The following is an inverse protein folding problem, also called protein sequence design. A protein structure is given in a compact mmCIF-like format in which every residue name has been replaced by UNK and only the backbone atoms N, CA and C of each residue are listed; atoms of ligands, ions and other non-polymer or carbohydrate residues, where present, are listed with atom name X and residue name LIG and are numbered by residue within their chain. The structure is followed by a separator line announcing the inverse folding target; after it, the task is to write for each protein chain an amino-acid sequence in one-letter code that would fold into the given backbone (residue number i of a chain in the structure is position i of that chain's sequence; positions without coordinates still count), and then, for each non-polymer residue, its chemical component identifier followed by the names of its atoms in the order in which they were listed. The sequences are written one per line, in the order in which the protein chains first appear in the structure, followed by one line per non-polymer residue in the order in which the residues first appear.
data_IF_596259672811
#
_entry.id   IF_596259672811
#
_cell.length_a   1.000
_cell.length_b   1.000
_cell.length_c   1.000
_cell.angle_alpha   90.00
_cell.angle_beta   90.00
_cell.angle_gamma   90.00
#
_symmetry.space_group_name_H-M   'P 1'
#
loop_
_entity.id
_entity.type
_entity.pdbx_description
1 polymer ?
#
# COMPACT_ATOMS: atom_id res chain seq x y z
N UNK A 1 33.14 -36.25 -32.10
CA UNK A 1 33.39 -35.04 -31.43
C UNK A 1 32.76 -35.20 -29.54
N UNK A 2 33.74 -34.88 -29.20
CA UNK A 2 33.12 -34.68 -27.41
C UNK A 2 32.69 -33.85 -27.39
N UNK A 3 30.85 -33.91 -26.78
CA UNK A 3 30.51 -32.84 -26.26
C UNK A 3 31.18 -32.21 -24.85
N UNK A 4 30.49 -30.65 -24.82
CA UNK A 4 31.06 -29.90 -24.50
C UNK A 4 29.90 -29.98 -22.94
N UNK A 5 30.48 -30.10 -21.70
CA UNK A 5 29.67 -30.17 -20.69
C UNK A 5 29.19 -31.42 -20.12
N UNK A 6 28.32 -31.57 -19.02
CA UNK A 6 27.44 -32.46 -19.10
C UNK A 6 26.15 -31.04 -18.48
N UNK A 7 24.88 -32.32 -18.31
CA UNK A 7 23.91 -31.80 -18.27
C UNK A 7 23.63 -32.64 -17.19
N UNK A 8 22.79 -32.08 -15.40
CA UNK A 8 22.85 -32.85 -14.79
C UNK A 8 21.19 -33.59 -14.61
N UNK A 9 20.55 -34.68 -14.33
CA UNK A 9 19.37 -35.01 -14.35
C UNK A 9 18.18 -34.11 -13.53
N UNK A 10 16.80 -34.45 -14.52
CA UNK A 10 15.97 -33.53 -13.49
C UNK A 10 15.64 -34.38 -12.29
N UNK A 11 15.46 -33.00 -11.46
CA UNK A 11 14.74 -33.60 -10.23
C UNK A 11 13.86 -32.28 -9.95
N UNK A 12 12.68 -32.86 -10.14
CA UNK A 12 11.18 -32.54 -9.84
C UNK A 12 11.30 -31.56 -8.31
N UNK A 13 11.93 -31.73 -7.48
CA UNK A 13 11.83 -31.40 -5.96
C UNK A 13 12.85 -30.15 -6.16
N UNK A 14 13.78 -29.92 -7.00
CA UNK A 14 14.68 -28.97 -7.06
C UNK A 14 14.72 -27.97 -8.17
N UNK A 15 13.81 -28.14 -9.72
CA UNK A 15 14.03 -27.40 -10.46
C UNK A 15 12.18 -27.48 -11.11
N UNK A 16 11.58 -26.60 -11.83
CA UNK A 16 10.92 -26.91 -12.74
C UNK A 16 11.00 -27.49 -13.98
N UNK A 17 10.08 -28.19 -14.48
CA UNK A 17 10.27 -28.39 -15.69
C UNK A 17 10.78 -28.05 -16.87
N UNK A 18 10.48 -27.01 -17.14
CA UNK A 18 10.31 -25.35 -18.00
C UNK A 18 11.53 -25.38 -18.05
N UNK A 19 12.68 -25.18 -16.89
CA UNK A 19 13.36 -24.56 -16.33
C UNK A 19 14.54 -25.65 -17.07
N UNK A 20 14.27 -27.05 -16.71
CA UNK A 20 14.95 -27.84 -16.78
C UNK A 20 15.09 -28.09 -18.79
N UNK A 21 14.59 -27.80 -19.19
CA UNK A 21 14.42 -27.89 -20.89
C UNK A 21 14.78 -26.72 -21.32
N UNK A 22 14.91 -25.78 -20.91
CA UNK A 22 15.37 -24.65 -21.01
C UNK A 22 17.14 -24.85 -20.69
N UNK A 23 17.65 -25.06 -19.83
CA UNK A 23 18.97 -26.00 -19.56
C UNK A 23 19.40 -26.53 -20.99
N UNK A 24 18.36 -27.61 -21.16
CA UNK A 24 18.68 -28.75 -21.92
C UNK A 24 18.78 -28.25 -23.40
N UNK A 25 17.75 -27.46 -23.79
CA UNK A 25 18.01 -26.33 -25.21
C UNK A 25 19.36 -25.36 -25.26
N UNK A 26 19.58 -24.71 -24.43
CA UNK A 26 20.77 -24.40 -24.41
C UNK A 26 22.32 -25.57 -24.50
N UNK A 27 22.23 -26.53 -23.84
CA UNK A 27 22.90 -27.61 -23.95
C UNK A 27 23.21 -27.78 -25.79
N UNK A 28 21.83 -28.21 -25.94
CA UNK A 28 21.82 -28.36 -27.59
C UNK A 28 22.83 -27.06 -28.82
N UNK A 29 22.36 -26.14 -28.16
CA UNK A 29 22.79 -25.30 -28.63
C UNK A 29 24.28 -25.06 -28.64
N UNK A 30 24.77 -25.39 -27.42
CA UNK A 30 26.02 -24.72 -27.10
C UNK A 30 26.94 -26.07 -27.99
N UNK A 31 26.38 -27.21 -28.41
CA UNK A 31 26.96 -28.26 -28.92
C UNK A 31 26.81 -28.73 -30.49
N UNK A 32 25.90 -27.64 -31.18
CA UNK A 32 25.68 -27.73 -31.81
C UNK A 32 24.38 -29.06 -32.90
N UNK A 33 24.28 -29.44 -31.63
CA UNK A 33 22.74 -30.39 -31.87
C UNK A 33 21.32 -30.27 -32.61
N UNK A 34 21.94 -30.11 -34.13
CA UNK A 34 20.30 -29.69 -35.07
C UNK A 34 19.74 -30.60 -34.80
N UNK A 35 19.81 -32.11 -35.23
CA UNK A 35 18.96 -33.12 -35.60
C UNK A 35 17.94 -33.50 -34.55
N UNK A 36 16.59 -33.65 -34.35
CA UNK A 36 15.50 -33.26 -33.43
C UNK A 36 15.73 -34.93 -33.19
N UNK A 37 16.39 -36.18 -33.62
CA UNK A 37 16.41 -37.39 -33.30
C UNK A 37 17.25 -37.02 -32.18
N UNK A 38 18.24 -36.48 -32.47
CA UNK A 38 19.57 -36.74 -31.37
C UNK A 38 19.19 -36.02 -30.10
N UNK A 39 18.45 -34.55 -30.45
CA UNK A 39 17.93 -34.10 -29.23
C UNK A 39 17.07 -35.25 -28.32
N UNK A 40 16.21 -35.97 -29.06
CA UNK A 40 15.18 -36.66 -28.18
C UNK A 40 15.81 -37.77 -27.65
N UNK A 41 16.58 -38.33 -28.40
CA UNK A 41 17.95 -39.27 -27.93
C UNK A 41 18.71 -38.97 -26.67
N UNK A 42 19.03 -37.97 -26.70
CA UNK A 42 19.69 -37.32 -25.48
C UNK A 42 18.78 -36.66 -24.00
N UNK A 43 17.73 -36.53 -24.24
CA UNK A 43 16.83 -36.32 -23.17
C UNK A 43 16.52 -37.60 -22.87
N UNK A 44 15.94 -38.55 -23.36
CA UNK A 44 15.92 -39.88 -23.04
C UNK A 44 16.91 -40.19 -22.11
N UNK A 45 17.86 -40.29 -22.65
CA UNK A 45 19.51 -40.59 -21.88
C UNK A 45 19.78 -40.15 -20.59
N UNK A 46 19.58 -38.88 -20.53
CA UNK A 46 19.46 -37.78 -19.41
C UNK A 46 18.56 -37.33 -18.35
N UNK A 47 17.96 -37.19 -18.52
CA UNK A 47 16.79 -37.60 -17.65
C UNK A 47 16.47 -37.72 -16.59
N UNK A 48 17.23 -38.66 -16.26
CA UNK A 48 17.31 -39.56 -15.26
C UNK A 48 15.75 -40.77 -15.20
N UNK A 49 16.55 -41.70 -14.01
CA UNK A 49 15.35 -42.75 -14.08
C UNK A 49 14.22 -42.65 -13.33
N UNK A 50 14.10 -41.87 -12.27
CA UNK A 50 12.94 -41.40 -12.28
C UNK A 50 11.67 -40.87 -13.05
N UNK A 51 12.58 -39.84 -13.93
CA UNK A 51 11.44 -39.22 -14.65
C UNK A 51 11.39 -39.65 -16.11
N UNK A 52 12.08 -40.58 -16.42
CA UNK A 52 11.88 -41.78 -17.41
C UNK A 52 11.24 -43.10 -16.95
N UNK A 53 11.18 -43.29 -15.84
CA UNK A 53 10.42 -44.30 -16.02
C UNK A 53 8.58 -43.58 -15.88
N UNK A 54 8.36 -42.34 -15.01
CA UNK A 54 7.10 -41.40 -15.22
C UNK A 54 6.57 -41.27 -16.73
N UNK A 55 7.68 -40.83 -17.63
CA UNK A 55 7.41 -40.78 -18.92
C UNK A 55 7.07 -42.20 -19.74
N UNK A 56 7.55 -43.07 -19.50
CA UNK A 56 7.46 -44.79 -19.81
C UNK A 56 5.73 -45.11 -19.48
N UNK A 57 5.20 -44.47 -18.04
CA UNK A 57 3.73 -44.79 -17.45
C UNK A 57 2.91 -43.90 -18.13
N UNK A 58 3.58 -42.36 -19.03
CA UNK A 58 2.06 -41.79 -19.24
C UNK A 58 2.55 -41.99 -20.59
N UNK A 59 3.06 -42.53 -20.91
CA UNK A 59 2.93 -42.70 -22.52
C UNK A 59 2.22 -44.55 -23.04
N UNK A 60 2.68 -45.41 -21.87
CA UNK A 60 1.48 -46.55 -22.70
C UNK A 60 0.70 -46.47 -23.10
N UNK A 61 0.60 -47.67 -24.12
CA UNK A 61 1.61 -48.62 -24.44
C UNK A 61 2.60 -47.92 -25.15
N UNK A 62 2.84 -47.17 -25.97
CA UNK A 62 3.45 -46.30 -27.01
C UNK A 62 5.04 -46.14 -26.41
N UNK A 63 6.04 -47.00 -26.46
CA UNK A 63 7.84 -46.45 -25.98
C UNK A 63 7.75 -44.90 -26.10
N UNK A 64 8.47 -44.16 -24.94
CA UNK A 64 9.21 -43.11 -25.57
C UNK A 64 9.69 -42.95 -26.50
N UNK A 65 10.49 -43.75 -27.24
CA UNK A 65 11.75 -43.69 -28.42
C UNK A 65 11.07 -43.20 -29.79
N UNK A 66 9.48 -43.82 -30.15
CA UNK A 66 8.72 -43.78 -30.47
C UNK A 66 8.06 -42.05 -30.89
N UNK A 67 7.84 -41.67 -29.55
CA UNK A 67 7.46 -40.31 -29.73
C UNK A 67 8.82 -39.29 -30.21
N UNK A 68 8.13 -38.00 -30.60
CA UNK A 68 8.96 -36.71 -31.00
C UNK A 68 9.29 -36.17 -29.81
N UNK A 69 10.64 -34.95 -29.92
CA UNK A 69 11.41 -34.51 -28.94
C UNK A 69 9.89 -33.56 -27.96
N UNK A 70 9.64 -32.97 -29.11
CA UNK A 70 8.03 -32.02 -28.63
C UNK A 70 7.00 -32.97 -27.68
N UNK A 71 6.53 -34.18 -28.43
CA UNK A 71 5.79 -34.67 -28.01
C UNK A 71 6.41 -34.79 -26.50
N UNK A 72 7.45 -35.37 -26.49
CA UNK A 72 8.15 -35.67 -24.78
C UNK A 72 8.00 -34.73 -23.57
N UNK A 73 8.13 -33.39 -24.15
CA UNK A 73 8.50 -32.71 -23.58
C UNK A 73 7.03 -32.05 -23.14
N UNK A 74 5.81 -32.25 -24.32
CA UNK A 74 4.53 -31.57 -23.91
C UNK A 74 3.80 -32.67 -22.58
N UNK A 75 3.87 -33.97 -22.88
CA UNK A 75 3.87 -35.14 -21.88
C UNK A 75 3.95 -34.71 -20.36
N UNK A 76 5.35 -34.53 -20.49
CA UNK A 76 5.71 -34.09 -19.08
C UNK A 76 5.12 -32.64 -18.46
N UNK A 77 5.53 -31.64 -19.85
CA UNK A 77 5.00 -30.59 -18.75
C UNK A 77 3.29 -30.38 -18.40
N UNK A 78 3.35 -31.18 -19.21
CA UNK A 78 1.21 -31.52 -18.88
C UNK A 78 1.13 -32.14 -17.33
N UNK A 79 2.06 -33.28 -16.82
CA UNK A 79 1.81 -34.05 -15.91
C UNK A 79 2.39 -33.21 -14.52
N UNK A 80 3.57 -32.27 -14.66
CA UNK A 80 4.78 -31.92 -13.89
C UNK A 80 3.98 -30.72 -13.60
N UNK A 81 3.25 -29.68 -14.79
CA UNK A 81 2.91 -28.42 -14.46
C UNK A 81 1.19 -28.44 -14.94
N UNK A 82 0.66 -29.16 -14.22
CA UNK A 82 -0.83 -29.40 -14.72
C UNK A 82 -1.69 -27.95 -14.79
N UNK A 83 -2.12 -27.55 -16.41
CA UNK A 83 -2.80 -26.25 -16.33
C UNK A 83 -3.69 -26.38 -15.47
N UNK A 84 -3.51 -25.31 -14.04
CA UNK A 84 -4.87 -24.87 -13.36
C UNK A 84 -6.18 -24.74 -13.86
N UNK A 85 -7.22 -25.44 -13.33
CA UNK A 85 -8.33 -25.11 -13.74
C UNK A 85 -8.71 -23.63 -13.98
N UNK A 86 -9.13 -23.30 -15.11
CA UNK A 86 -9.28 -21.81 -15.13
C UNK A 86 -10.23 -21.29 -14.22
N UNK A 87 -11.92 -22.07 -13.84
CA UNK A 87 -12.60 -21.38 -13.36
C UNK A 87 -12.04 -21.44 -11.54
N UNK A 88 -10.80 -22.49 -11.04
CA UNK A 88 -10.07 -22.40 -9.78
C UNK A 88 -9.45 -20.73 -10.24
N UNK A 89 -8.78 -20.54 -10.60
CA UNK A 89 -7.81 -19.56 -11.08
C UNK A 89 -8.80 -18.28 -11.10
N UNK A 90 -9.45 -18.37 -11.85
CA UNK A 90 -10.60 -16.87 -12.05
C UNK A 90 -11.28 -16.91 -10.47
N UNK A 91 -11.75 -18.07 -9.67
CA UNK A 91 -12.27 -17.65 -8.57
C UNK A 91 -11.03 -17.35 -7.44
N UNK A 92 -9.88 -17.46 -7.51
CA UNK A 92 -8.78 -16.89 -6.77
C UNK A 92 -8.48 -15.45 -7.15
N UNK A 93 -8.48 -15.07 -8.12
CA UNK A 93 -8.14 -14.11 -9.18
C UNK A 93 -8.94 -12.69 -8.61
N UNK A 94 -10.68 -13.40 -8.62
CA UNK A 94 -11.84 -12.66 -7.60
C UNK A 94 -12.11 -12.47 -6.88
N UNK A 95 -11.21 -13.54 -5.76
CA UNK A 95 -11.25 -13.31 -4.71
C UNK A 95 -9.90 -12.70 -3.57
N UNK A 96 -9.23 -11.92 -4.65
CA UNK A 96 -7.87 -12.02 -3.96
C UNK A 96 -8.19 -10.56 -3.69
N UNK A 97 -8.40 -10.11 -2.92
CA UNK A 97 -7.86 -8.51 -1.67
C UNK A 97 -6.71 -8.53 -1.32
N UNK A 98 -6.19 -7.02 -1.20
CA UNK A 98 -4.65 -6.69 -0.72
C UNK A 98 -4.89 -6.92 1.04
N UNK A 99 -3.58 -7.35 1.29
CA UNK A 99 -3.46 -7.94 2.67
C UNK A 99 -2.90 -6.98 3.70
N UNK A 100 -3.59 -6.58 4.53
CA UNK A 100 -3.25 -5.82 5.83
C UNK A 100 -1.70 -5.79 6.01
N UNK A 101 -0.70 -4.45 5.26
CA UNK A 101 0.44 -4.42 5.74
C UNK A 101 1.10 -4.20 4.23
N UNK A 102 0.62 -4.96 3.28
CA UNK A 102 0.83 -5.60 2.16
C UNK A 102 1.02 -4.50 1.04
N UNK A 103 1.89 -4.15 -0.11
CA UNK A 103 1.95 -2.60 -0.81
C UNK A 103 1.51 -2.89 -2.11
N UNK A 104 0.97 -2.11 -2.67
CA UNK A 104 0.02 -1.71 -4.09
C UNK A 104 0.54 -2.72 -4.82
N UNK A 105 2.23 -2.71 -5.02
CA UNK A 105 3.19 -3.63 -5.82
C UNK A 105 2.89 -4.66 -5.95
N UNK A 106 3.22 -4.98 -4.72
CA UNK A 106 3.24 -6.35 -4.52
C UNK A 106 1.47 -7.00 -4.64
N UNK A 107 0.78 -6.27 -4.18
CA UNK A 107 -1.08 -6.74 -4.42
C UNK A 107 -1.31 -7.05 -6.16
N UNK A 108 -0.52 -6.06 -6.99
CA UNK A 108 -0.48 -5.94 -8.17
C UNK A 108 0.06 -7.28 -8.92
N UNK A 109 1.40 -7.34 -8.69
CA UNK A 109 2.07 -8.61 -8.99
C UNK A 109 1.13 -9.89 -8.89
N UNK A 110 0.94 -9.90 -7.95
CA UNK A 110 0.57 -11.45 -7.07
C UNK A 110 -0.88 -11.07 -8.35
N UNK A 111 -1.76 -10.45 -8.78
CA UNK A 111 -2.92 -10.03 -9.51
C UNK A 111 -2.76 -10.61 -11.00
N UNK A 112 -1.43 -9.86 -11.49
CA UNK A 112 -1.17 -10.35 -13.01
C UNK A 112 -0.44 -12.14 -12.62
N UNK A 113 0.01 -12.59 -12.00
CA UNK A 113 0.53 -13.40 -11.47
C UNK A 113 -0.81 -14.29 -11.47
N UNK A 114 -1.75 -14.26 -10.53
CA UNK A 114 -3.38 -15.20 -10.45
C UNK A 114 -3.93 -15.23 -12.43
N UNK A 115 -3.71 -14.18 -13.21
CA UNK A 115 -4.40 -13.88 -14.04
C UNK A 115 -3.67 -14.68 -15.34
N UNK A 116 -2.66 -15.65 -15.60
CA UNK A 116 -1.78 -16.31 -16.26
C UNK A 116 -2.40 -17.38 -16.85
N UNK A 117 -3.60 -17.91 -15.55
CA UNK A 117 -4.21 -19.03 -16.19
C UNK A 117 -5.57 -19.11 -16.26
N UNK A 118 -6.13 -17.37 -15.99
CA UNK A 118 -7.88 -17.26 -15.94
C UNK A 118 -8.16 -16.93 -17.53
N UNK A 119 -7.32 -16.92 -18.59
CA UNK A 119 -7.45 -16.93 -20.29
C UNK A 119 -8.41 -15.30 -20.42
N UNK A 120 -8.37 -14.33 -19.59
CA UNK A 120 -9.03 -13.19 -20.10
C UNK A 120 -8.47 -12.61 -21.21
N UNK A 121 -7.84 -13.48 -22.03
CA UNK A 121 -7.99 -12.60 -23.56
C UNK A 121 -7.56 -11.29 -23.70
N UNK A 122 -8.41 -10.02 -24.69
CA UNK A 122 -8.36 -9.14 -24.63
C UNK A 122 -8.99 -8.22 -23.54
N UNK A 123 -9.77 -8.74 -22.38
CA UNK A 123 -9.99 -8.26 -20.95
C UNK A 123 -9.22 -8.13 -20.11
N UNK A 124 -8.12 -8.61 -20.20
CA UNK A 124 -6.86 -8.90 -19.68
C UNK A 124 -6.79 -7.27 -18.35
N UNK A 125 -6.66 -6.65 -19.11
CA UNK A 125 -6.74 -5.18 -18.82
C UNK A 125 -7.89 -4.64 -17.99
N UNK A 126 -8.96 -4.79 -18.44
CA UNK A 126 -10.41 -4.55 -17.73
C UNK A 126 -10.39 -5.49 -16.28
N UNK A 127 -10.05 -6.94 -16.59
CA UNK A 127 -10.05 -7.58 -15.19
C UNK A 127 -9.36 -7.24 -14.05
N UNK A 128 -7.93 -7.21 -14.60
CA UNK A 128 -6.92 -6.40 -13.71
C UNK A 128 -7.38 -5.12 -12.83
N UNK A 129 -7.85 -3.77 -13.60
CA UNK A 129 -8.23 -2.59 -13.49
C UNK A 129 -9.11 -2.98 -12.16
N UNK A 130 -10.68 -3.72 -12.86
CA UNK A 130 -11.69 -3.92 -12.05
C UNK A 130 -10.85 -4.97 -10.60
N UNK A 131 -10.79 -5.75 -10.38
CA UNK A 131 -10.09 -6.27 -9.73
C UNK A 131 -9.28 -5.72 -8.48
N UNK A 132 -7.88 -4.65 -9.16
CA UNK A 132 -7.08 -3.69 -8.66
C UNK A 132 -8.24 -2.59 -7.55
N UNK A 133 -9.58 -2.10 -8.19
CA UNK A 133 -10.44 -1.15 -7.98
C UNK A 133 -11.00 -1.91 -6.67
N UNK A 134 -11.57 -3.33 -6.27
CA UNK A 134 -12.37 -3.37 -5.71
C UNK A 134 -11.56 -4.31 -4.35
N UNK A 135 -10.54 -4.41 -4.70
CA UNK A 135 -9.11 -5.22 -3.91
C UNK A 135 -8.25 -4.25 -3.20
N UNK A 136 -8.00 -3.40 -3.42
CA UNK A 136 -7.05 -2.17 -2.77
C UNK A 136 -7.32 -2.06 -1.19
N UNK A 137 -8.35 -2.44 -0.68
CA UNK A 137 -8.26 -2.27 1.01
C UNK A 137 -7.98 -1.08 1.68
N UNK A 138 -8.01 -0.25 0.83
CA UNK A 138 -7.53 1.28 1.33
C UNK A 138 -8.70 2.16 0.89
N UNK A 139 -9.34 3.29 1.57
CA UNK A 139 -10.50 3.96 1.22
C UNK A 139 -10.39 5.37 0.19
N UNK A 140 -9.14 5.56 0.77
CA UNK A 140 -8.71 6.72 -0.27
C UNK A 140 -8.37 6.61 -1.29
N UNK A 141 -7.30 5.52 -1.74
CA UNK A 141 -7.08 5.07 -3.24
C UNK A 141 -8.69 4.73 -4.01
N UNK A 142 -9.62 3.50 -3.06
CA UNK A 142 -10.54 3.20 -3.82
C UNK A 142 -11.50 4.10 -4.13
N UNK A 143 -11.77 5.13 -3.18
CA UNK A 143 -12.54 6.10 -3.59
C UNK A 143 -12.07 7.20 -4.72
N UNK A 144 -10.94 7.95 -5.08
CA UNK A 144 -9.68 8.03 -5.96
C UNK A 144 -9.96 7.23 -7.13
N UNK A 145 -9.98 6.23 -7.00
CA UNK A 145 -10.00 5.23 -8.41
C UNK A 145 -11.46 5.07 -9.17
N UNK A 146 -12.46 5.13 -8.00
CA UNK A 146 -14.00 5.29 -8.35
C UNK A 146 -14.57 6.54 -8.94
N UNK A 147 -13.91 7.39 -8.66
CA UNK A 147 -14.14 8.69 -9.35
C UNK A 147 -13.80 8.98 -10.60
N UNK A 148 -12.43 8.44 -11.28
CA UNK A 148 -12.05 8.28 -12.96
C UNK A 148 -13.50 8.19 -13.66
N UNK A 149 -13.67 8.91 -14.62
CA UNK A 149 -14.33 8.94 -16.01
C UNK A 149 -13.79 7.91 -16.58
N UNK A 150 -12.62 7.47 -16.94
CA UNK A 150 -12.70 7.07 -17.91
C UNK A 150 -10.74 6.48 -17.47
N UNK A 151 -11.01 5.52 -16.47
CA UNK A 151 -10.14 4.18 -16.12
C UNK A 151 -9.37 3.37 -16.70
N UNK A 152 -8.02 3.25 -16.87
CA UNK A 152 -7.57 2.08 -17.73
C UNK A 152 -6.59 1.48 -16.76
N UNK A 153 -6.21 -0.09 -16.74
CA UNK A 153 -4.99 -0.68 -15.90
C UNK A 153 -4.30 0.14 -14.87
N UNK A 154 -3.32 0.78 -16.01
CA UNK A 154 -2.14 1.31 -16.07
C UNK A 154 -2.45 2.72 -15.36
N UNK A 155 -3.27 3.81 -15.78
CA UNK A 155 -4.19 4.65 -14.86
C UNK A 155 -4.36 4.49 -13.25
N UNK A 156 -4.75 3.45 -12.87
CA UNK A 156 -5.36 2.62 -11.85
C UNK A 156 -4.20 2.52 -11.47
N UNK A 157 -3.22 1.92 -11.48
CA UNK A 157 -1.37 1.20 -11.47
C UNK A 157 -0.89 2.28 -10.34
N UNK A 158 -0.78 3.64 -11.15
CA UNK A 158 -0.13 4.93 -11.27
C UNK A 158 -0.43 5.80 -10.39
N UNK A 159 -1.71 5.93 -9.82
CA UNK A 159 -3.03 6.54 -9.21
C UNK A 159 -2.98 6.08 -8.12
N UNK A 160 -2.82 4.92 -7.55
CA UNK A 160 -2.66 3.57 -6.23
C UNK A 160 -1.44 3.86 -6.25
N UNK A 161 -0.41 3.94 -6.57
CA UNK A 161 1.00 3.83 -6.34
C UNK A 161 1.24 5.19 -5.37
N UNK A 162 0.78 6.18 -6.39
CA UNK A 162 0.79 7.97 -6.24
C UNK A 162 0.19 7.98 -4.82
N UNK A 163 -0.43 7.59 -4.29
CA UNK A 163 -1.41 7.63 -3.08
C UNK A 163 -0.78 6.79 -2.18
N UNK A 164 -0.57 5.96 -2.23
CA UNK A 164 0.19 5.24 -1.65
C UNK A 164 1.69 5.52 -0.96
N UNK A 165 2.35 6.13 -1.91
CA UNK A 165 4.04 6.87 -1.58
C UNK A 165 3.16 8.41 -0.81
N UNK A 166 2.18 9.29 -1.40
CA UNK A 166 2.07 10.30 -0.61
C UNK A 166 1.63 10.46 0.59
N UNK A 167 0.84 9.21 1.07
CA UNK A 167 0.19 8.99 2.53
C UNK A 167 1.89 8.83 3.41
N UNK A 168 2.56 7.47 2.78
CA UNK A 168 3.95 7.23 3.39
C UNK A 168 4.51 8.71 3.67
N UNK A 169 4.89 9.30 3.06
CA UNK A 169 5.64 10.88 2.82
C UNK A 169 5.00 11.73 3.54
N UNK A 170 3.75 11.88 3.71
CA UNK A 170 2.78 12.73 4.80
C UNK A 170 2.98 12.29 6.29
N UNK A 171 3.24 10.75 6.46
CA UNK A 171 3.72 10.19 7.52
C UNK A 171 4.94 10.26 8.16
N UNK A 172 6.29 10.67 6.95
CA UNK A 172 6.93 10.64 7.26
C UNK A 172 7.61 12.30 7.80
N UNK A 173 6.64 13.12 7.17
CA UNK A 173 6.55 14.55 7.50
C UNK A 173 6.39 15.05 8.96
N UNK A 174 5.08 14.41 8.90
CA UNK A 174 4.90 14.02 10.43
C UNK A 174 5.96 13.94 11.75
N UNK A 175 6.27 12.33 11.45
CA UNK A 175 7.30 11.90 12.12
C UNK A 175 8.95 12.77 12.68
N UNK A 176 9.21 13.70 11.77
CA UNK A 176 10.03 14.43 11.60
C UNK A 176 10.00 15.61 12.88
N UNK A 177 10.45 15.27 13.77
CA UNK A 177 10.76 15.94 15.03
C UNK A 177 10.51 17.94 14.85
N UNK A 178 10.01 18.42 15.43
CA UNK A 178 10.40 20.07 14.92
C UNK A 178 11.64 20.35 15.59
N UNK A 179 12.40 20.24 14.24
CA UNK A 179 13.52 20.88 14.82
C UNK A 179 13.60 22.15 14.99
N UNK A 180 13.32 23.10 16.09
CA UNK A 180 14.06 24.39 16.15
C UNK A 180 13.12 25.40 15.34
N UNK A 181 11.89 26.02 15.59
CA UNK A 181 11.78 27.49 15.78
C UNK A 181 12.85 28.17 15.13
N UNK A 182 12.95 28.30 13.81
CA UNK A 182 14.12 29.31 12.94
C UNK A 182 14.70 30.21 13.83
N UNK A 183 15.71 30.11 14.91
CA UNK A 183 16.18 31.27 15.59
C UNK A 183 16.62 32.58 14.23
N UNK A 184 16.01 33.56 14.48
CA UNK A 184 16.45 34.30 13.23
C UNK A 184 17.11 35.17 14.15
N UNK A 185 18.46 35.37 14.05
CA UNK A 185 19.64 35.64 14.29
C UNK A 185 19.46 37.64 14.06
N UNK A 186 18.83 37.64 15.31
CA UNK A 186 18.35 39.27 15.73
C UNK A 186 19.81 39.94 15.90
N UNK A 187 20.61 41.06 15.42
CA UNK A 187 21.81 41.54 15.11
C UNK A 187 21.82 42.09 16.47
N UNK A 188 22.57 42.39 17.38
CA UNK A 188 22.61 43.04 18.75
C UNK A 188 22.88 43.96 18.95
N UNK A 189 21.95 45.30 19.04
CA UNK A 189 22.09 46.63 19.29
C UNK A 189 22.91 46.86 21.06
N UNK A 190 24.17 47.05 21.20
CA UNK A 190 24.33 48.38 22.32
C UNK A 190 24.39 47.95 23.79
N UNK A 191 24.98 48.11 24.52
CA UNK A 191 25.50 48.02 25.98
C UNK A 191 24.89 49.20 26.66
N UNK A 192 24.33 49.11 27.39
CA UNK A 192 23.82 49.33 28.76
C UNK A 192 24.46 48.79 30.11
N UNK A 193 25.11 49.62 30.80
CA UNK A 193 26.08 49.37 31.80
C UNK A 193 25.07 48.49 33.28
N UNK A 194 25.61 47.71 34.25
CA UNK A 194 25.70 47.28 35.40
C UNK A 194 24.08 46.92 36.39
N UNK A 195 24.10 46.19 37.54
CA UNK A 195 24.70 46.00 38.66
C UNK A 195 24.56 45.03 39.14
N UNK A 196 25.53 44.20 39.86
CA UNK A 196 25.39 42.85 40.65
C UNK A 196 24.02 43.28 42.02
N UNK A 197 23.41 41.96 41.67
CA UNK A 197 23.24 41.28 43.26
C UNK A 197 22.80 40.29 43.64
N UNK A 198 23.72 39.42 43.98
CA UNK A 198 23.54 38.11 44.33
C UNK A 198 22.05 37.32 45.25
N UNK A 199 21.84 36.31 44.91
CA UNK A 199 20.56 35.66 45.43
C UNK A 199 19.45 35.39 46.12
N UNK A 200 18.74 34.70 45.58
CA UNK A 200 17.42 34.48 46.18
C UNK A 200 16.60 32.94 44.89
N UNK A 201 16.83 31.90 45.04
CA UNK A 201 16.08 30.90 44.35
C UNK A 201 14.27 31.24 44.44
N UNK A 202 14.13 31.84 43.37
CA UNK A 202 13.02 32.01 42.21
C UNK A 202 12.53 31.25 41.71
N UNK A 203 11.02 31.36 42.33
CA UNK A 203 9.92 29.93 41.65
C UNK A 203 9.91 30.51 40.13
N UNK A 204 9.38 29.43 39.15
CA UNK A 204 9.57 29.66 37.87
C UNK A 204 8.05 30.12 37.76
N UNK A 205 8.82 31.61 37.30
CA UNK A 205 7.49 32.75 36.51
C UNK A 205 6.85 32.07 35.37
N UNK A 206 5.82 31.55 35.52
CA UNK A 206 4.25 31.41 34.32
C UNK A 206 4.48 32.24 33.97
N UNK A 207 3.88 32.08 32.82
CA UNK A 207 3.57 33.80 31.89
C UNK A 207 2.23 33.47 32.32
N UNK A 208 1.80 35.07 32.89
CA UNK A 208 0.40 35.72 33.13
C UNK A 208 -0.79 35.23 32.19
N UNK A 209 -1.64 34.10 33.12
CA UNK A 209 -2.73 33.70 32.51
C UNK A 209 -2.96 34.43 31.27
N UNK A 210 -3.63 34.09 30.45
CA UNK A 210 -4.50 35.02 29.31
C UNK A 210 -5.61 35.60 29.72
N UNK A 211 -6.58 34.63 30.59
CA UNK A 211 -8.03 34.79 31.07
C UNK A 211 -8.09 35.43 32.36
N UNK A 212 -7.09 35.74 33.14
CA UNK A 212 -7.27 36.16 34.49
C UNK A 212 -6.02 37.15 35.03
N UNK A 213 -5.23 36.99 34.15
CA UNK A 213 -3.53 37.93 34.10
C UNK A 213 -2.60 37.74 35.52
N UNK A 214 -3.25 36.71 36.03
CA UNK A 214 -2.39 35.94 37.65
C UNK A 214 -1.39 34.77 36.64
N UNK A 215 -0.33 34.37 37.42
CA UNK A 215 0.95 33.67 36.96
C UNK A 215 0.68 32.40 38.08
N UNK A 216 0.04 32.15 38.89
CA UNK A 216 -0.02 31.32 40.01
C UNK A 216 -0.48 29.87 39.13
N UNK A 217 -1.06 29.52 37.92
CA UNK A 217 -1.86 28.77 37.60
C UNK A 217 -2.09 28.76 35.93
N UNK A 218 -1.27 27.33 35.02
CA UNK A 218 -1.95 27.03 33.97
C UNK A 218 -2.82 27.45 33.04
N UNK A 219 -3.11 28.07 31.97
CA UNK A 219 -4.41 28.48 31.60
C UNK A 219 -5.70 27.46 31.59
N UNK A 220 -5.24 26.11 31.31
CA UNK A 220 -6.46 25.18 31.62
C UNK A 220 -7.13 25.32 32.83
N UNK A 221 -6.35 25.50 33.72
CA UNK A 221 -7.07 25.44 35.16
C UNK A 221 -7.24 26.45 35.86
N UNK A 222 -7.48 27.80 34.86
CA UNK A 222 -7.85 29.38 35.22
C UNK A 222 -9.43 29.01 35.62
N UNK A 223 -9.83 29.70 36.61
CA UNK A 223 -11.39 29.69 37.10
C UNK A 223 -12.20 30.57 36.27
N UNK A 224 -11.67 31.60 35.74
CA UNK A 224 -12.52 32.30 34.82
C UNK A 224 -12.57 32.16 33.27
N UNK A 225 -12.19 30.86 32.74
CA UNK A 225 -11.71 29.96 31.23
C UNK A 225 -13.28 30.40 30.77
N UNK A 226 -14.83 30.46 31.67
CA UNK A 226 -15.68 29.93 30.47
C UNK A 226 -16.56 31.59 31.26
N UNK A 227 -16.19 32.06 32.32
CA UNK A 227 -16.88 33.31 32.92
C UNK A 227 -16.61 34.29 31.62
N UNK A 228 -17.66 35.04 31.80
CA UNK A 228 -18.29 36.32 30.45
C UNK A 228 -16.78 37.84 31.23
N UNK A 229 -16.44 38.47 30.48
CA UNK A 229 -16.14 39.55 30.62
C UNK A 229 -16.83 40.94 30.61
N UNK A 230 -16.93 41.68 31.77
CA UNK A 230 -18.03 42.16 32.35
C UNK A 230 -17.71 43.74 31.41
N UNK A 231 -16.46 44.22 30.59
CA UNK A 231 -16.33 45.65 29.94
C UNK A 231 -16.56 44.95 28.43
N UNK A 232 -16.66 43.46 27.81
CA UNK A 232 -16.94 43.46 25.91
C UNK A 232 -18.07 41.91 26.04
N UNK A 233 -18.33 41.31 27.02
CA UNK A 233 -19.32 40.53 27.00
C UNK A 233 -18.85 38.97 26.65
N UNK A 234 -17.56 38.72 25.81
CA UNK A 234 -17.04 37.83 25.64
C UNK A 234 -16.73 36.55 26.63
N UNK A 235 -16.18 35.31 26.60
CA UNK A 235 -15.86 34.21 26.97
C UNK A 235 -14.45 34.37 27.27
N UNK A 236 -13.95 33.91 28.38
CA UNK A 236 -12.26 33.61 28.00
C UNK A 236 -11.95 34.48 28.56
N UNK A 237 -11.92 35.81 29.37
CA UNK A 237 -10.98 36.20 29.97
C UNK A 237 -12.20 37.78 30.96
N UNK A 238 -11.05 37.86 32.20
CA UNK A 238 -11.78 39.20 32.90
C UNK A 238 -11.59 40.62 32.38
N UNK A 239 -12.33 41.56 33.09
CA UNK A 239 -12.60 42.88 32.88
C UNK A 239 -10.98 43.64 32.37
N UNK A 240 -10.17 43.58 34.27
CA UNK A 240 -8.35 43.27 33.87
C UNK A 240 -7.46 43.15 32.36
N UNK A 241 -7.80 41.97 32.07
CA UNK A 241 -7.08 41.43 30.51
C UNK A 241 -7.74 42.17 29.82
N UNK A 242 -8.84 42.48 29.55
CA UNK A 242 -9.84 43.05 28.60
C UNK A 242 -9.35 44.01 27.42
N UNK A 243 -8.90 43.61 26.04
CA UNK A 243 -8.22 44.19 25.21
C UNK A 243 -8.94 45.15 24.30
N UNK A 244 -10.34 45.44 24.83
CA UNK A 244 -11.46 45.66 24.20
C UNK A 244 -11.39 47.32 24.69
N UNK A 245 -11.87 48.38 23.54
CA UNK A 245 -11.92 49.51 24.37
C UNK A 245 -12.90 49.45 25.76
N UNK A 246 -13.24 50.48 26.23
CA UNK A 246 -14.34 51.08 27.43
C UNK A 246 -15.34 51.37 26.04
N UNK A 247 -16.62 49.95 26.05
CA UNK A 247 -17.80 50.42 25.27
C UNK A 247 -18.54 50.67 26.88
N UNK A 248 -19.31 52.34 26.95
CA UNK A 248 -20.38 52.81 27.51
C UNK A 248 -21.04 51.47 27.22
N UNK A 249 -22.05 50.85 28.66
CA UNK A 249 -23.20 50.10 28.36
C UNK A 249 -24.12 50.66 27.90
N UNK A 250 -24.80 50.28 27.14
CA UNK A 250 -27.14 50.31 27.08
C UNK A 250 -27.45 48.86 27.54
N UNK A 251 -28.56 49.20 28.46
CA UNK A 251 -28.83 47.98 29.09
C UNK A 251 -30.15 47.23 28.28
N UNK A 252 -30.05 45.93 28.82
CA UNK A 252 -31.55 45.39 28.77
C UNK A 252 -32.29 44.78 27.36
N UNK A 253 -32.55 43.65 26.85
CA UNK A 253 -32.95 42.84 27.80
C UNK A 253 -33.45 41.37 27.17
N UNK A 254 -33.05 39.89 27.56
CA UNK A 254 -33.79 38.37 28.24
C UNK A 254 -34.02 38.21 26.79
N UNK A 255 -33.39 36.59 26.62
CA UNK A 255 -33.69 35.28 26.93
C UNK A 255 -34.85 34.60 26.33
N UNK A 256 -34.77 33.09 25.93
CA UNK A 256 -34.35 32.34 24.94
C UNK A 256 -35.64 31.59 24.57
N UNK A 257 -35.90 30.91 23.30
CA UNK A 257 -36.42 29.83 22.97
C UNK A 257 -35.58 28.78 22.50
N UNK A 258 -36.07 27.08 22.67
CA UNK A 258 -35.23 25.91 21.98
C UNK A 258 -36.48 25.05 21.34
N UNK A 259 -35.70 24.92 20.61
CA UNK A 259 -36.28 23.36 19.58
C UNK A 259 -35.94 22.95 19.30
N UNK A 260 -35.23 21.55 19.55
CA UNK A 260 -34.95 20.40 19.22
C UNK A 260 -35.21 19.53 18.05
N UNK A 261 -33.95 18.26 18.16
CA UNK A 261 -34.20 17.42 16.67
C UNK A 261 -35.24 16.49 16.78
N UNK A 262 -35.59 16.37 14.97
CA UNK A 262 -34.51 14.75 14.95
C UNK A 262 -35.11 14.49 13.20
N UNK A 263 -33.79 13.67 12.52
CA UNK A 263 -34.60 12.65 11.57
C UNK A 263 -35.08 13.37 10.16
N UNK A 264 -34.37 13.22 9.00
CA UNK A 264 -34.40 12.25 8.00
C UNK A 264 -34.52 10.84 7.83
N UNK A 265 -35.26 9.98 7.54
CA UNK A 265 -35.06 8.69 7.11
C UNK A 265 -35.22 8.47 5.19
N UNK A 266 -34.30 7.94 5.10
CA UNK A 266 -34.04 7.46 4.10
C UNK A 266 -34.99 6.53 2.79
N UNK A 267 -35.05 6.66 1.56
CA UNK A 267 -35.31 5.96 0.65
C UNK A 267 -35.43 4.84 0.42
N UNK A 268 -36.12 4.01 -0.16
CA UNK A 268 -35.13 3.20 -1.37
C UNK A 268 -36.75 2.65 -1.98
N UNK A 269 -36.98 2.55 -3.38
CA UNK A 269 -37.98 1.78 -4.44
C UNK A 269 -37.42 0.76 -4.72
N UNK A 270 -38.42 -0.50 -4.54
CA UNK A 270 -38.65 -2.03 -5.27
C UNK A 270 -39.39 -1.59 -6.42
N UNK A 271 -38.56 -1.49 -7.94
CA UNK A 271 -39.11 -1.71 -9.16
C UNK A 271 -38.70 -3.47 -9.34
N UNK A 272 -39.74 -4.11 -9.60
CA UNK A 272 -39.95 -5.51 -10.36
C UNK A 272 -39.14 -5.51 -11.66
#
# INVERSE_FOLDING_TARGET
MALLGKIDTFHGDKEQWTQYIERLTHYFVANDIKHKEKKKSILLSVIGSESYKLLRNLLSPVKPGEKRFKELVEVMARHLNPIPSEIVQQFKFNSRVRKTGESVSTFVAELCSLAEFCNFGNTLDVMLRDRLVCGVNNECIQRHLLSQTKLTFDKALDLALGLELAAKNADDLKQGHPTSREQVLRIPKGKTTSRNQQGNASKPKFKPCYWCGKDNHLPDDCYFKDKLCNNCGKKGHISKVCRSRKVKQVAKNEAPQQTDLVNSEKVYYLFH
#
